data_IF_722596053745
#
_entry.id   IF_722596053745
#
_cell.length_a   1.000
_cell.length_b   1.000
_cell.length_c   1.000
_cell.angle_alpha   90.00
_cell.angle_beta   90.00
_cell.angle_gamma   90.00
#
_symmetry.space_group_name_H-M   'P 1'
#
loop_
_entity.id
_entity.type
_entity.pdbx_description
1 polymer ?
#
# COMPACT_ATOMS: atom_id res chain seq x y z
N UNK A 1 3.72 9.66 12.24
CA UNK A 1 3.79 8.18 10.83
C UNK A 1 3.46 7.00 11.23
N UNK A 2 2.82 6.60 11.16
CA UNK A 2 2.56 4.64 12.14
C UNK A 2 2.82 3.66 10.87
N UNK A 3 3.06 3.22 11.22
CA UNK A 3 3.38 2.16 10.38
C UNK A 3 2.28 0.95 9.89
N UNK A 4 1.96 0.79 8.78
CA UNK A 4 0.56 0.20 8.03
C UNK A 4 0.11 -1.57 9.02
N UNK A 5 1.37 -2.16 9.43
CA UNK A 5 1.11 -2.98 10.16
C UNK A 5 0.61 -3.29 11.74
N UNK A 6 0.76 -1.97 12.12
CA UNK A 6 0.20 -1.62 13.35
C UNK A 6 -1.31 -1.02 13.14
N UNK A 7 -1.02 -0.49 12.49
CA UNK A 7 -3.30 -0.42 11.88
C UNK A 7 -3.97 -1.81 11.57
N UNK A 8 -3.63 -2.71 10.85
CA UNK A 8 -3.80 -3.93 10.54
C UNK A 8 -3.94 -4.64 11.57
N UNK A 9 -3.06 -4.35 12.99
CA UNK A 9 -3.20 -5.27 14.10
C UNK A 9 -4.18 -5.02 15.01
N UNK A 10 -4.65 -3.87 15.27
CA UNK A 10 -5.91 -3.12 15.97
C UNK A 10 -5.83 -2.04 15.89
N UNK A 11 -6.73 -1.57 14.30
CA UNK A 11 -7.72 -0.65 13.72
C UNK A 11 -8.40 0.23 14.45
N UNK A 12 -9.15 -0.53 15.64
CA UNK A 12 -9.79 0.36 16.49
C UNK A 12 -8.86 1.47 17.55
N UNK A 13 -7.95 1.14 17.59
CA UNK A 13 -7.01 1.70 18.75
C UNK A 13 -6.12 3.45 17.81
N UNK A 14 -6.24 3.03 16.37
CA UNK A 14 -6.42 3.95 15.50
C UNK A 14 -6.99 4.74 14.96
N UNK A 15 -8.75 4.75 15.18
CA UNK A 15 -9.90 5.23 15.06
C UNK A 15 -10.07 6.50 14.93
N UNK A 16 -9.71 7.99 13.84
CA UNK A 16 -9.45 8.64 13.77
C UNK A 16 -8.34 9.27 12.87
N UNK A 17 -7.91 10.51 13.50
CA UNK A 17 -6.74 10.97 12.47
C UNK A 17 -5.35 10.20 12.85
N UNK A 18 -4.68 9.99 11.46
CA UNK A 18 -3.70 9.42 10.99
C UNK A 18 -2.90 9.51 10.36
N UNK A 19 -1.82 9.43 10.14
CA UNK A 19 -0.67 10.18 9.19
C UNK A 19 -0.01 8.63 9.27
N UNK A 20 -0.15 8.32 7.53
CA UNK A 20 1.08 7.14 7.27
C UNK A 20 1.67 7.10 5.91
N UNK A 21 2.61 6.26 5.38
CA UNK A 21 3.22 6.58 4.19
C UNK A 21 3.56 5.24 3.72
N UNK A 22 3.75 4.73 2.42
CA UNK A 22 4.37 3.71 1.72
C UNK A 22 3.79 3.96 0.01
N UNK A 23 4.48 3.17 -0.64
CA UNK A 23 4.26 3.29 -1.71
C UNK A 23 2.39 2.71 -2.63
N UNK A 24 2.36 3.00 -3.24
CA UNK A 24 1.27 2.89 -4.37
C UNK A 24 1.20 1.67 -4.77
N UNK A 25 0.54 0.64 -4.32
CA UNK A 25 0.14 -0.84 -5.14
C UNK A 25 -0.81 -0.83 -6.26
N UNK A 26 -1.99 -0.06 -6.10
CA UNK A 26 -3.16 -0.21 -7.56
C UNK A 26 -3.55 1.21 -6.99
N UNK A 27 -4.08 1.76 -7.89
CA UNK A 27 -5.16 3.00 -7.73
C UNK A 27 -6.14 2.67 -8.68
N UNK A 28 -7.41 3.13 -8.28
CA UNK A 28 -8.76 2.83 -8.94
C UNK A 28 -9.08 4.55 -8.98
N UNK A 29 -9.59 5.33 -10.07
CA UNK A 29 -10.15 6.62 -10.19
C UNK A 29 -11.80 6.01 -10.69
N UNK A 30 -12.49 7.26 -9.76
CA UNK A 30 -13.97 6.85 -10.33
C UNK A 30 -14.30 8.74 -10.36
N UNK A 31 -15.63 8.88 -11.04
CA UNK A 31 -15.83 10.41 -10.94
C UNK A 31 -15.76 11.48 -10.08
N UNK A 32 -16.07 10.57 -8.72
CA UNK A 32 -16.60 11.20 -7.27
C UNK A 32 -15.90 10.37 -6.19
N UNK A 33 -15.19 9.08 -6.26
CA UNK A 33 -14.24 8.99 -5.28
C UNK A 33 -13.52 7.62 -5.81
N UNK A 34 -12.08 7.91 -5.36
CA UNK A 34 -10.68 7.26 -5.34
C UNK A 34 -9.99 5.89 -4.81
N UNK A 35 -9.92 4.85 -4.90
CA UNK A 35 -8.95 4.15 -3.94
C UNK A 35 -7.56 4.03 -4.57
N UNK A 36 -6.71 3.87 -3.40
CA UNK A 36 -5.75 3.60 -3.48
C UNK A 36 -4.72 2.34 -2.71
N UNK A 37 -4.44 1.38 -3.08
CA UNK A 37 -4.16 0.29 -2.25
C UNK A 37 -2.61 0.82 -1.29
N UNK A 38 -1.77 0.78 -0.68
CA UNK A 38 -0.76 1.48 0.08
C UNK A 38 -0.57 0.45 0.80
N UNK A 39 1.08 0.24 0.55
CA UNK A 39 1.90 -0.98 1.25
C UNK A 39 3.33 -0.13 1.88
N UNK A 40 3.91 0.10 2.65
CA UNK A 40 4.63 -0.56 3.75
C UNK A 40 5.87 -0.85 3.81
N UNK A 41 5.50 -2.53 3.44
CA UNK A 41 6.47 -3.11 3.13
C UNK A 41 6.27 -4.28 4.84
N UNK A 42 6.01 -3.43 5.96
CA UNK A 42 5.67 -3.75 7.20
C UNK A 42 4.85 -4.95 7.26
N UNK A 43 3.78 -5.07 6.53
CA UNK A 43 2.83 -6.34 6.42
C UNK A 43 2.65 -6.79 4.82
N UNK A 44 1.82 -8.32 5.52
CA UNK A 44 1.57 -8.62 3.39
C UNK A 44 0.29 -8.03 3.20
N UNK A 45 -0.85 -7.70 4.13
CA UNK A 45 -2.14 -7.04 4.04
C UNK A 45 -1.80 -5.20 3.65
N UNK A 46 -2.12 -5.01 2.49
CA UNK A 46 -2.07 -3.39 1.80
C UNK A 46 -3.13 -3.01 2.74
N UNK A 47 -3.23 -1.48 2.60
CA UNK A 47 -4.34 -0.56 3.52
C UNK A 47 -4.79 -0.07 2.70
N UNK A 48 -5.99 0.12 2.03
CA UNK A 48 -7.24 1.23 1.88
C UNK A 48 -7.06 2.14 1.67
N UNK A 49 -6.60 3.39 0.95
CA UNK A 49 -6.96 4.79 1.46
C UNK A 49 -8.35 5.35 0.19
N UNK A 50 -8.96 6.14 1.12
CA UNK A 50 -10.08 6.62 -0.06
C UNK A 50 -9.95 7.87 0.08
N UNK A 51 -10.15 8.41 -1.26
CA UNK A 51 -10.16 10.06 -1.81
C UNK A 51 -11.12 10.28 -2.24
N UNK A 52 -11.79 11.36 -2.09
CA UNK A 52 -12.91 12.43 -2.48
C UNK A 52 -12.61 13.89 -3.34
N UNK A 53 -13.09 14.58 -4.03
CA UNK A 53 -12.77 15.49 -4.53
C UNK A 53 -12.35 16.96 -3.83
N UNK A 54 -11.90 16.22 -2.36
CA UNK A 54 -11.31 17.43 -1.86
C UNK A 54 -9.79 17.47 -1.86
N UNK A 55 -9.72 16.28 -2.81
CA UNK A 55 -7.99 15.87 -3.19
C UNK A 55 -7.55 16.49 -4.60
N UNK A 56 -6.68 18.05 -4.59
CA UNK A 56 -5.99 18.75 -6.08
C UNK A 56 -5.77 17.33 -7.19
N UNK A 57 -6.66 17.62 -8.30
CA UNK A 57 -6.47 16.30 -9.30
C UNK A 57 -5.26 16.51 -9.66
N UNK A 58 -4.59 18.01 -9.86
CA UNK A 58 -3.55 17.27 -9.95
C UNK A 58 -2.30 16.76 -9.49
N UNK A 59 -2.30 16.07 -8.24
CA UNK A 59 -1.82 15.59 -7.33
C UNK A 59 -2.52 14.22 -7.64
N UNK A 60 -3.66 14.07 -7.74
CA UNK A 60 -4.71 12.81 -8.42
C UNK A 60 -3.91 12.12 -9.77
N UNK A 61 -3.59 12.68 -10.73
CA UNK A 61 -3.29 12.57 -12.46
C UNK A 61 -1.90 12.01 -11.68
N UNK A 62 -0.80 12.46 -10.86
CA UNK A 62 0.55 12.00 -10.36
C UNK A 62 0.75 10.78 -10.18
N UNK A 63 -0.32 10.30 -9.34
CA UNK A 63 -0.44 8.88 -8.34
C UNK A 63 -0.88 7.57 -9.34
N UNK A 64 0.10 6.93 -9.66
CA UNK A 64 -0.06 5.71 -10.30
C UNK A 64 0.97 4.80 -9.55
N UNK A 65 0.88 3.41 -9.77
CA UNK A 65 1.34 1.76 -8.87
C UNK A 65 3.04 2.18 -8.93
N UNK A 66 3.49 2.32 -7.68
CA UNK A 66 5.02 2.07 -7.62
C UNK A 66 5.02 3.99 -7.25
N UNK A 67 4.67 4.98 -7.18
CA UNK A 67 4.68 6.07 -6.48
C UNK A 67 4.72 5.84 -4.88
N UNK A 68 5.86 6.78 -4.28
CA UNK A 68 5.88 6.60 -3.02
C UNK A 68 4.64 8.48 -2.47
N UNK A 69 4.10 7.85 -1.60
CA UNK A 69 3.01 8.72 -1.02
C UNK A 69 3.07 8.88 0.53
N UNK A 70 2.47 10.16 1.14
CA UNK A 70 2.52 10.32 1.98
C UNK A 70 0.89 10.71 2.51
N UNK A 71 -0.16 10.27 3.19
CA UNK A 71 -1.31 10.42 3.66
C UNK A 71 -1.79 10.88 4.83
N UNK A 72 -2.37 11.89 5.17
CA UNK A 72 -2.92 12.73 6.54
C UNK A 72 -4.55 12.56 6.41
N UNK A 73 -5.06 11.54 7.27
CA UNK A 73 -6.84 11.33 6.93
C UNK A 73 -7.40 10.37 8.35
N UNK A 74 -8.24 10.31 7.86
CA UNK A 74 -9.14 9.44 9.35
C UNK A 74 -9.17 7.80 8.79
N UNK A 75 -9.22 7.28 10.03
CA UNK A 75 -9.22 5.50 10.18
C UNK A 75 -10.47 5.55 10.13
N UNK A 76 -11.46 4.82 9.22
CA UNK A 76 -13.20 4.94 9.76
C UNK A 76 -12.95 3.05 9.31
N UNK A 77 -13.46 2.59 10.87
CA UNK A 77 -13.93 1.06 10.45
C UNK A 77 -15.34 0.63 10.15
N UNK A 78 -14.79 -0.18 8.88
CA UNK A 78 -15.76 -0.64 7.80
C UNK A 78 -15.86 -2.12 8.05
N UNK A 79 -17.10 -2.28 9.24
CA UNK A 79 -17.12 -3.76 9.80
C UNK A 79 -17.71 -5.07 8.69
N UNK A 80 -19.08 -4.50 7.90
CA UNK A 80 -19.67 -4.81 7.03
C UNK A 80 -18.54 -5.08 5.59
N UNK A 81 -17.21 -4.05 5.47
CA UNK A 81 -16.97 -4.46 4.00
C UNK A 81 -15.53 -5.47 3.93
N UNK A 82 -15.67 -5.79 2.68
CA UNK A 82 -14.21 -6.34 2.38
C UNK A 82 -13.26 -6.45 3.50
N UNK A 83 -13.10 -5.38 3.35
CA UNK A 83 -11.55 -4.96 4.73
C UNK A 83 -12.10 -4.42 5.91
N UNK A 84 -11.27 -4.10 7.17
CA UNK A 84 -11.97 -3.89 8.33
C UNK A 84 -11.87 -3.00 8.66
N UNK A 85 -11.29 -1.80 7.95
CA UNK A 85 -10.94 -0.46 7.89
C UNK A 85 -10.48 0.31 6.85
N UNK A 86 -10.68 1.22 6.46
CA UNK A 86 -10.04 2.05 5.41
C UNK A 86 -9.75 3.71 5.58
N UNK A 87 -8.62 4.35 5.16
CA UNK A 87 -7.92 5.65 5.53
C UNK A 87 -9.28 6.60 4.70
N UNK A 88 -9.65 7.44 5.28
CA UNK A 88 -10.26 8.55 4.26
C UNK A 88 -9.24 10.03 4.07
N UNK A 89 -8.38 9.76 3.13
CA UNK A 89 -7.52 10.69 2.90
C UNK A 89 -8.19 12.62 3.22
N UNK A 90 -7.52 13.24 3.93
CA UNK A 90 -7.58 14.99 3.93
C UNK A 90 -7.04 15.31 2.86
N UNK A 91 -5.33 14.92 2.92
CA UNK A 91 -4.43 15.55 2.36
C UNK A 91 -3.69 14.65 1.56
N UNK A 92 -2.58 13.64 0.71
CA UNK A 92 -2.08 13.83 -0.18
C UNK A 92 -0.91 14.17 -0.85
N UNK A 93 0.14 14.24 -0.10
CA UNK A 93 1.27 14.15 -0.68
C UNK A 93 2.25 13.04 -1.33
N UNK A 94 2.55 13.81 -2.76
CA UNK A 94 3.41 12.92 -3.11
C UNK A 94 5.26 12.93 -2.87
N UNK A 95 5.66 11.85 -2.25
CA UNK A 95 6.98 11.88 -1.60
C UNK A 95 8.04 11.28 -2.79
N UNK A 96 7.77 10.76 -3.97
CA UNK A 96 8.49 10.17 -5.30
C UNK A 96 7.25 9.59 -5.95
N UNK A 97 7.66 10.24 -7.32
CA UNK A 97 7.40 9.87 -8.65
C UNK A 97 7.71 8.97 -9.19
N UNK A 98 6.52 6.91 -10.10
CA UNK A 98 6.97 6.42 -10.68
C UNK A 98 7.08 6.77 -11.87
N UNK A 99 7.69 6.22 -12.85
CA UNK A 99 7.97 6.05 -14.27
C UNK A 99 6.83 5.11 -14.76
N UNK A 100 6.42 5.89 -15.97
CA UNK A 100 4.99 5.47 -16.51
C UNK A 100 5.27 3.78 -16.67
N UNK A 101 7.22 3.34 -17.53
CA UNK A 101 7.24 2.18 -17.82
C UNK A 101 7.64 1.26 -16.84
N UNK A 102 7.11 1.47 -15.55
CA UNK A 102 7.66 0.40 -14.12
C UNK A 102 6.99 -1.02 -14.66
N UNK A 103 7.38 -1.41 -13.83
CA UNK A 103 7.05 -3.14 -14.49
C UNK A 103 6.52 -3.49 -13.71
N UNK A 104 6.17 -3.23 -12.79
CA UNK A 104 5.50 -3.55 -11.26
C UNK A 104 4.25 -3.25 -11.49
N UNK A 105 3.16 -3.35 -12.59
CA UNK A 105 1.86 -3.28 -12.82
C UNK A 105 1.24 -4.02 -12.11
N UNK A 106 -0.19 -4.16 -11.86
CA UNK A 106 -1.32 -4.66 -11.27
C UNK A 106 -1.85 -5.88 -12.88
N UNK A 107 -0.79 -6.92 -12.71
CA UNK A 107 -1.06 -7.82 -13.75
C UNK A 107 0.18 -9.28 -13.12
N UNK A 108 -0.45 -10.62 -13.61
CA UNK A 108 0.52 -11.34 -12.97
C UNK A 108 2.03 -11.66 -13.91
N UNK A 109 2.69 -11.35 -12.82
CA UNK A 109 4.08 -11.62 -13.53
C UNK A 109 4.54 -13.31 -13.61
N UNK A 110 5.46 -14.06 -14.63
CA UNK A 110 5.77 -15.29 -14.09
C UNK A 110 7.16 -15.14 -13.74
N UNK A 111 7.92 -16.14 -13.04
CA UNK A 111 8.60 -16.34 -12.03
C UNK A 111 9.41 -16.09 -12.57
N UNK A 112 9.66 -16.77 -14.33
CA UNK A 112 11.20 -16.11 -15.00
C UNK A 112 11.17 -14.84 -15.33
N UNK A 113 10.00 -14.09 -15.69
CA UNK A 113 10.16 -12.62 -15.54
C UNK A 113 10.85 -11.94 -14.38
N UNK A 114 10.16 -12.40 -13.38
CA UNK A 114 10.41 -12.17 -11.53
C UNK A 114 12.09 -12.30 -11.67
N UNK A 115 12.42 -13.35 -12.02
CA UNK A 115 14.24 -12.98 -11.88
C UNK A 115 14.57 -12.38 -12.66
N UNK A 116 14.27 -12.17 -13.76
CA UNK A 116 15.25 -10.77 -14.68
C UNK A 116 15.13 -9.52 -13.86
N UNK A 117 14.06 -9.35 -12.81
CA UNK A 117 14.05 -7.84 -11.94
C UNK A 117 14.28 -8.43 -10.48
N UNK A 118 15.50 -8.92 -10.03
CA UNK A 118 15.96 -9.42 -8.74
C UNK A 118 15.66 -7.94 -7.80
N UNK A 119 15.95 -6.33 -7.96
CA UNK A 119 15.82 -5.45 -7.26
C UNK A 119 13.94 -5.27 -7.04
N UNK A 120 13.39 -5.64 -7.51
CA UNK A 120 11.59 -5.12 -7.64
C UNK A 120 10.49 -6.51 -6.93
N UNK A 121 11.52 -7.80 -7.76
CA UNK A 121 10.58 -8.71 -7.50
C UNK A 121 9.77 -9.14 -5.37
N UNK A 122 10.58 -8.49 -4.77
CA UNK A 122 10.50 -8.42 -3.43
C UNK A 122 8.84 -7.97 -3.24
N UNK A 123 8.62 -6.70 -4.46
CA UNK A 123 6.95 -6.44 -4.20
C UNK A 123 6.15 -7.22 -4.83
N UNK A 124 6.41 -8.02 -5.28
CA UNK A 124 5.60 -9.51 -5.13
C UNK A 124 4.67 -9.96 -4.42
N UNK A 125 3.34 -10.36 -4.36
CA UNK A 125 3.22 -11.05 -3.27
C UNK A 125 3.77 -12.14 -3.29
N UNK A 126 3.95 -13.26 -4.30
CA UNK A 126 4.71 -14.58 -3.96
C UNK A 126 5.74 -14.07 -3.47
N UNK A 127 7.11 -13.25 -3.48
CA UNK A 127 7.96 -13.00 -3.52
C UNK A 127 8.07 -12.56 -1.88
N UNK A 128 7.20 -11.65 -1.33
CA UNK A 128 7.00 -10.98 0.01
C UNK A 128 6.63 -12.03 0.70
N UNK A 129 6.13 -13.31 0.71
CA UNK A 129 5.71 -13.88 1.44
C UNK A 129 7.02 -14.93 1.76
N UNK A 130 7.60 -15.59 0.53
CA UNK A 130 8.51 -16.31 0.13
C UNK A 130 9.57 -15.02 1.25
N UNK A 131 9.98 -13.74 1.05
CA UNK A 131 11.30 -13.38 1.89
C UNK A 131 10.45 -13.27 3.43
N UNK A 132 9.64 -13.42 3.61
CA UNK A 132 8.90 -13.25 5.00
C UNK A 132 9.43 -14.20 5.41
N UNK A 133 9.19 -15.83 4.79
CA UNK A 133 9.32 -17.39 5.49
C UNK A 133 10.72 -17.24 5.60
N UNK A 134 11.59 -17.18 4.98
CA UNK A 134 12.99 -17.35 5.18
C UNK A 134 13.14 -16.21 6.15
N UNK A 135 13.09 -15.03 6.32
CA UNK A 135 13.57 -14.13 7.47
C UNK A 135 13.02 -14.59 9.15
N UNK A 136 11.71 -15.41 9.17
CA UNK A 136 11.33 -15.74 10.12
C UNK A 136 12.58 -17.40 10.83
N UNK A 137 12.40 -17.92 9.71
CA UNK A 137 13.61 -19.28 9.62
C UNK A 137 14.76 -18.85 10.07
N UNK A 138 15.00 -17.73 9.36
CA UNK A 138 16.94 -17.86 9.72
C UNK A 138 16.64 -16.97 11.05
N UNK A 139 15.85 -16.31 11.93
CA UNK A 139 15.93 -16.03 13.08
C UNK A 139 15.48 -16.59 14.25
N UNK A 140 14.67 -18.35 13.64
CA UNK A 140 14.20 -19.09 14.59
C UNK A 140 15.49 -19.89 15.24
N UNK A 141 15.88 -19.68 16.67
CA UNK A 141 16.82 -20.41 17.16
C UNK A 141 16.60 -22.18 16.92
N UNK A 142 17.86 -22.81 16.12
CA UNK A 142 17.70 -24.20 16.14
C UNK A 142 18.30 -24.88 17.33
N UNK A 143 16.62 -25.47 17.87
CA UNK A 143 16.80 -26.10 18.83
C UNK A 143 17.98 -27.51 18.86
#
# INVERSE_FOLDING_TARGET
MIRLCELNKDPAKYAGEVEIAGWVRTVRDSKNIGFIELSDGSCFRNVQVVYENNIPNDIIKQINTGCAISVVGDLVLTPDAKQPFEVKAREIKIEGLCASDYPMQKKRHSLEYLRTMQHLRPRTNTFQATFRVRNVVAHTPLL
#
